data_IF_305222672623
#
_entry.id   IF_305222672623
#
_cell.length_a   1.000
_cell.length_b   1.000
_cell.length_c   1.000
_cell.angle_alpha   90.00
_cell.angle_beta   90.00
_cell.angle_gamma   90.00
#
_symmetry.space_group_name_H-M   'P 1'
#
loop_
_entity.id
_entity.type
_entity.pdbx_description
1 polymer ?
#
# COMPACT_ATOMS: atom_id res chain seq x y z
N UNK A 1 -6.01 -24.93 -15.19
CA UNK A 1 -6.30 -24.36 -13.82
C UNK A 1 -6.45 -26.06 -13.24
N UNK A 2 -5.44 -26.19 -12.27
CA UNK A 2 -4.99 -27.57 -11.12
C UNK A 2 -6.20 -27.04 -10.17
N UNK A 3 -6.84 -28.22 -10.52
CA UNK A 3 -8.39 -28.07 -8.94
C UNK A 3 -7.79 -29.36 -8.70
N UNK A 4 -8.53 -29.86 -6.96
CA UNK A 4 -8.40 -31.06 -6.27
C UNK A 4 -9.29 -32.07 -7.07
N UNK A 5 -8.49 -33.45 -6.98
CA UNK A 5 -9.46 -34.49 -7.70
C UNK A 5 -10.78 -34.63 -6.62
N UNK A 6 -11.85 -35.86 -7.31
CA UNK A 6 -12.88 -36.09 -6.72
C UNK A 6 -12.76 -36.85 -5.33
N UNK A 7 -11.92 -37.40 -5.11
CA UNK A 7 -11.54 -38.45 -3.81
C UNK A 7 -10.92 -37.11 -3.27
N UNK A 8 -10.30 -36.55 -2.95
CA UNK A 8 -9.94 -35.00 -2.67
C UNK A 8 -10.41 -35.11 -0.78
N UNK A 9 -10.17 -35.53 0.31
CA UNK A 9 -10.69 -35.14 1.54
C UNK A 9 -9.75 -33.81 2.30
N UNK A 10 -10.70 -33.15 3.04
CA UNK A 10 -10.31 -32.07 3.69
C UNK A 10 -11.01 -31.97 5.37
N UNK A 11 -10.05 -31.56 6.16
CA UNK A 11 -10.84 -31.53 7.58
C UNK A 11 -11.61 -30.87 8.21
N UNK A 12 -11.61 -29.33 7.43
CA UNK A 12 -12.42 -28.56 7.11
C UNK A 12 -12.25 -27.23 6.20
N UNK A 13 -13.22 -26.69 5.66
CA UNK A 13 -13.91 -26.16 5.00
C UNK A 13 -14.50 -24.80 5.14
N UNK A 14 -13.58 -23.70 4.53
CA UNK A 14 -13.50 -22.51 5.24
C UNK A 14 -14.48 -21.51 3.51
N UNK A 15 -15.11 -20.90 3.24
CA UNK A 15 -15.72 -20.51 2.39
C UNK A 15 -15.96 -18.83 2.01
N UNK A 16 -15.30 -18.03 1.51
CA UNK A 16 -15.23 -16.48 1.42
C UNK A 16 -15.70 -16.12 0.24
N UNK A 17 -16.33 -15.10 0.50
CA UNK A 17 -16.80 -14.36 -1.11
C UNK A 17 -16.30 -13.11 -1.27
N UNK A 18 -15.01 -13.12 -1.77
CA UNK A 18 -13.99 -11.84 -2.17
C UNK A 18 -14.69 -10.54 -2.47
N UNK A 19 -16.10 -11.38 -3.29
CA UNK A 19 -17.26 -9.80 -3.74
C UNK A 19 -17.51 -9.04 -2.69
N UNK A 20 -17.30 -9.55 -1.55
CA UNK A 20 -17.71 -8.87 -0.50
C UNK A 20 -16.82 -8.22 1.16
N UNK A 21 -15.69 -8.15 0.08
CA UNK A 21 -14.76 -7.91 1.33
C UNK A 21 -14.69 -6.17 0.63
N UNK A 22 -14.87 -5.04 1.14
CA UNK A 22 -14.62 -3.83 1.38
C UNK A 22 -13.22 -3.76 1.04
N UNK A 23 -12.02 -2.24 0.49
CA UNK A 23 -10.98 -2.13 0.63
C UNK A 23 -10.66 -1.95 1.99
N UNK A 24 -9.25 -2.50 2.39
CA UNK A 24 -8.81 -2.77 4.04
C UNK A 24 -7.33 -2.15 3.96
N UNK A 25 -7.36 -1.90 5.31
CA UNK A 25 -5.82 -1.21 5.39
C UNK A 25 -5.56 -2.02 6.56
N UNK A 26 -4.50 -2.38 6.85
CA UNK A 26 -3.69 -3.09 7.98
C UNK A 26 -2.55 -2.07 8.85
N UNK A 27 -3.13 -1.43 9.74
CA UNK A 27 -2.34 -0.36 10.82
C UNK A 27 -0.81 -0.92 10.97
N UNK A 28 0.38 -0.11 11.68
CA UNK A 28 1.37 -0.41 12.21
C UNK A 28 0.94 -1.32 13.15
N UNK A 29 1.61 -2.26 13.88
CA UNK A 29 3.31 -3.06 13.75
C UNK A 29 2.64 -4.61 13.41
N UNK A 30 1.25 -4.88 12.82
CA UNK A 30 1.50 -6.25 12.76
C UNK A 30 -0.05 -6.45 11.27
N UNK A 31 0.54 -6.96 10.46
CA UNK A 31 -1.15 -7.47 9.87
C UNK A 31 -2.43 -7.49 9.65
N UNK A 32 -2.58 -8.25 11.17
CA UNK A 32 -3.97 -8.21 11.94
C UNK A 32 -4.47 -7.09 12.24
N UNK A 33 -3.62 -6.30 12.84
CA UNK A 33 -4.35 -4.95 13.29
C UNK A 33 -4.97 -4.08 11.90
N UNK A 34 -6.05 -4.64 11.15
CA UNK A 34 -6.61 -5.03 10.28
C UNK A 34 -8.03 -4.20 10.17
N UNK A 35 -8.47 -3.14 9.41
CA UNK A 35 -9.64 -3.04 9.18
C UNK A 35 -10.11 -2.28 8.31
N UNK A 36 -11.52 -2.16 7.52
CA UNK A 36 -11.64 -0.89 6.86
C UNK A 36 -11.32 -0.04 6.57
N UNK A 37 -10.88 0.69 5.27
CA UNK A 37 -10.58 2.22 5.14
C UNK A 37 -11.35 3.07 5.74
N UNK A 38 -13.10 2.55 5.11
CA UNK A 38 -13.98 3.47 5.92
C UNK A 38 -14.03 3.33 7.68
N UNK A 39 -14.24 2.19 8.36
CA UNK A 39 -14.07 2.53 9.91
C UNK A 39 -12.90 3.17 9.89
N UNK A 40 -11.46 2.76 9.35
CA UNK A 40 -9.88 3.64 10.05
C UNK A 40 -10.73 4.88 10.14
N UNK A 41 -11.25 5.61 9.00
CA UNK A 41 -11.15 6.78 8.48
C UNK A 41 -12.03 7.38 9.59
N UNK A 42 -13.04 6.66 10.21
CA UNK A 42 -14.35 7.21 10.97
C UNK A 42 -13.48 6.87 12.08
N UNK A 43 -12.53 6.00 12.21
CA UNK A 43 -12.23 6.64 13.92
C UNK A 43 -10.34 6.80 14.08
N UNK A 44 -10.05 7.37 12.60
CA UNK A 44 -8.23 7.27 12.59
C UNK A 44 -7.62 8.14 14.28
N UNK A 45 -8.51 9.07 14.37
CA UNK A 45 -7.98 9.33 16.00
C UNK A 45 -7.91 8.44 16.64
N UNK A 46 -8.63 7.82 17.16
CA UNK A 46 -8.26 6.55 18.49
C UNK A 46 -7.17 5.84 18.01
N UNK A 47 -7.41 5.19 16.62
CA UNK A 47 -6.62 4.18 16.07
C UNK A 47 -5.01 5.02 15.65
N UNK A 48 -4.66 5.72 15.35
CA UNK A 48 -3.40 6.52 15.48
C UNK A 48 -2.96 6.50 16.80
N UNK A 49 -3.77 6.94 17.69
CA UNK A 49 -3.64 7.86 19.04
C UNK A 49 -2.79 5.72 19.70
N UNK A 50 -3.78 4.91 19.45
CA UNK A 50 -3.40 3.49 20.09
C UNK A 50 -1.65 2.65 19.51
N UNK A 51 -1.26 3.07 18.08
CA UNK A 51 -0.56 2.98 17.60
C UNK A 51 1.10 3.60 17.70
N UNK A 52 0.59 4.87 18.39
CA UNK A 52 1.29 6.17 18.81
C UNK A 52 2.08 5.49 20.53
N UNK A 53 0.93 4.84 21.15
CA UNK A 53 0.90 4.92 22.44
C UNK A 53 2.16 3.13 22.59
N UNK A 54 1.15 2.25 21.75
CA UNK A 54 2.42 1.08 21.24
C UNK A 54 3.95 1.33 21.25
N UNK A 55 3.98 2.81 19.79
CA UNK A 55 5.24 2.67 19.74
C UNK A 55 6.12 3.56 20.60
N UNK A 56 5.78 4.51 21.35
CA UNK A 56 6.17 5.19 22.61
C UNK A 56 6.99 3.72 23.98
N UNK A 57 5.69 3.05 23.61
CA UNK A 57 5.92 1.80 24.98
C UNK A 57 6.97 0.87 24.03
N UNK A 58 7.15 0.56 22.78
CA UNK A 58 8.78 -0.30 22.26
C UNK A 58 9.58 0.82 22.18
N UNK A 59 9.69 2.15 21.87
CA UNK A 59 10.96 2.79 21.44
C UNK A 59 10.80 4.27 22.19
N UNK A 60 11.08 3.98 23.54
CA UNK A 60 10.47 5.39 24.19
C UNK A 60 11.43 6.59 24.03
N UNK A 61 12.63 6.27 22.68
CA UNK A 61 13.51 7.10 22.16
C UNK A 61 12.82 7.71 20.43
N UNK A 62 11.96 7.15 20.13
CA UNK A 62 11.45 7.59 18.71
C UNK A 62 10.58 8.48 19.04
N UNK A 63 10.26 9.35 18.24
CA UNK A 63 9.79 10.50 17.78
C UNK A 63 8.19 10.15 17.18
N UNK A 64 7.40 9.97 17.51
CA UNK A 64 5.86 9.10 16.83
C UNK A 64 4.88 10.56 17.45
N UNK A 65 4.70 10.62 16.06
CA UNK A 65 3.55 11.97 15.99
C UNK A 65 2.39 11.76 14.60
N UNK A 66 1.60 10.54 14.95
CA UNK A 66 0.89 9.57 13.67
C UNK A 66 -0.60 10.88 13.80
N UNK A 67 -1.00 11.17 14.81
CA UNK A 67 -1.89 12.05 15.25
C UNK A 67 -1.52 13.57 13.98
N UNK A 68 -0.31 14.12 13.85
CA UNK A 68 -0.42 14.92 13.14
C UNK A 68 -0.79 14.74 11.12
N UNK A 69 -1.01 13.61 10.73
CA UNK A 69 -1.57 13.00 9.82
C UNK A 69 -2.99 13.01 9.56
N UNK A 70 -3.69 13.69 10.63
CA UNK A 70 -4.97 13.92 10.68
C UNK A 70 -5.11 15.37 10.62
N UNK A 71 -5.33 15.64 9.45
CA UNK A 71 -5.59 17.10 8.96
C UNK A 71 -6.58 17.90 7.93
N UNK A 72 -6.83 18.72 7.66
CA UNK A 72 -7.94 19.61 6.25
C UNK A 72 -8.82 18.32 5.90
N UNK A 73 -9.62 17.71 7.25
CA UNK A 73 -10.63 16.50 7.12
C UNK A 73 -10.34 15.21 6.36
N UNK A 74 -9.21 14.95 6.61
CA UNK A 74 -9.01 13.59 6.08
C UNK A 74 -7.40 13.17 7.36
N UNK A 75 -7.03 11.70 6.41
CA UNK A 75 -5.74 11.43 6.94
C UNK A 75 -4.94 11.00 6.17
N UNK A 76 -3.73 12.28 6.05
CA UNK A 76 -2.60 12.01 5.09
C UNK A 76 -1.67 11.00 5.14
N UNK A 77 -1.18 10.17 3.70
CA UNK A 77 -0.21 9.80 3.86
C UNK A 77 1.37 9.98 3.27
N UNK A 78 2.22 10.10 3.26
CA UNK A 78 3.35 10.54 2.52
C UNK A 78 4.13 9.57 1.74
N UNK A 79 3.61 8.80 1.39
CA UNK A 79 4.49 7.51 0.40
C UNK A 79 3.30 6.45 0.38
N UNK A 80 3.12 5.99 -0.72
CA UNK A 80 2.41 5.21 -1.62
C UNK A 80 3.63 3.90 -2.59
N UNK A 81 4.06 2.76 -2.20
CA UNK A 81 4.52 1.82 -2.74
C UNK A 81 3.66 0.35 -3.44
N UNK A 82 3.92 0.06 -4.29
CA UNK A 82 3.17 -1.35 -5.25
C UNK A 82 4.51 -2.02 -5.24
N UNK A 83 4.88 -3.14 -4.37
CA UNK A 83 5.96 -4.13 -4.79
C UNK A 83 5.76 -5.16 -4.10
N UNK A 84 6.73 -5.81 -4.72
CA UNK A 84 7.42 -7.39 -4.56
C UNK A 84 6.57 -8.31 -4.71
N UNK A 85 6.45 -9.39 -3.94
CA UNK A 85 5.88 -10.71 -4.93
C UNK A 85 4.22 -10.61 -4.91
N UNK A 86 3.77 -9.78 -3.98
CA UNK A 86 2.36 -9.55 -3.63
C UNK A 86 2.04 -8.46 -4.07
N UNK A 87 2.39 -7.23 -4.02
CA UNK A 87 1.56 -5.64 -5.08
C UNK A 87 2.54 -5.56 -6.26
N UNK A 88 3.46 -6.24 -6.64
CA UNK A 88 4.53 -5.77 -8.06
C UNK A 88 3.82 -6.37 -8.90
N UNK A 89 2.55 -7.55 -8.71
CA UNK A 89 2.19 -7.86 -10.23
C UNK A 89 1.65 -7.50 -11.02
N UNK A 90 1.00 -8.08 -12.08
CA UNK A 90 0.82 -7.19 -13.08
C UNK A 90 -0.12 -6.75 -12.81
N UNK A 91 -1.44 -7.30 -12.37
CA UNK A 91 -2.67 -6.94 -12.59
C UNK A 91 -3.06 -5.61 -11.64
N UNK A 92 -2.16 -5.72 -10.36
CA UNK A 92 -1.77 -4.71 -9.54
C UNK A 92 -1.04 -3.11 -9.88
N UNK A 93 -0.51 -3.04 -11.01
CA UNK A 93 0.25 -2.03 -11.22
C UNK A 93 -0.78 -1.86 -12.30
N UNK A 94 -1.31 -2.27 -13.20
CA UNK A 94 -1.92 -1.94 -14.73
C UNK A 94 -3.42 -1.43 -13.86
N UNK A 95 -4.19 -2.03 -12.89
CA UNK A 95 -5.11 -1.53 -12.46
C UNK A 95 -5.16 0.00 -11.39
N UNK A 96 -3.61 -0.17 -10.89
CA UNK A 96 -3.25 1.57 -10.68
C UNK A 96 -2.86 2.44 -11.42
N UNK A 97 -2.47 2.10 -12.54
CA UNK A 97 -2.46 2.66 -13.92
C UNK A 97 -3.61 3.26 -14.22
N UNK A 98 -4.12 2.34 -14.37
CA UNK A 98 -5.66 3.30 -14.79
C UNK A 98 -6.31 4.31 -14.15
N UNK A 99 -6.57 3.95 -12.62
CA UNK A 99 -6.98 4.33 -11.66
C UNK A 99 -6.44 6.05 -11.90
N UNK A 100 -5.04 6.57 -11.96
CA UNK A 100 -4.21 7.42 -12.03
C UNK A 100 -4.07 8.21 -13.20
N UNK A 101 -4.54 6.99 -14.68
CA UNK A 101 -4.25 8.27 -15.85
C UNK A 101 -5.19 9.03 -15.61
N UNK A 102 -4.91 10.33 -16.39
CA UNK A 102 -5.47 11.74 -16.87
C UNK A 102 -5.19 12.39 -15.45
N UNK A 103 -4.40 11.54 -14.03
CA UNK A 103 -4.15 12.77 -13.02
C UNK A 103 -2.67 12.38 -12.66
N UNK A 104 -2.70 12.97 -11.46
CA UNK A 104 -1.07 13.23 -10.94
C UNK A 104 -0.90 12.62 -9.44
N UNK A 105 0.49 12.54 -8.94
CA UNK A 105 0.53 11.99 -7.59
C UNK A 105 0.72 13.29 -6.21
N UNK A 106 0.49 14.45 -7.71
CA UNK A 106 0.72 15.52 -6.82
C UNK A 106 2.03 16.25 -7.05
N UNK A 107 2.72 17.49 -6.57
CA UNK A 107 4.02 18.03 -6.31
C UNK A 107 4.33 18.46 -4.93
N UNK A 108 3.45 17.77 -3.72
CA UNK A 108 3.32 17.98 -2.83
C UNK A 108 4.51 16.93 -2.15
N UNK A 109 4.41 17.03 -0.71
CA UNK A 109 5.42 15.83 -0.38
C UNK A 109 5.11 14.38 -0.30
N UNK A 110 3.79 13.90 -0.81
CA UNK A 110 3.02 12.87 -1.41
C UNK A 110 4.71 11.99 -2.25
N UNK A 111 4.93 10.71 -2.30
CA UNK A 111 5.21 10.36 -3.38
C UNK A 111 5.01 9.26 -3.82
N UNK A 112 5.16 8.21 -4.82
CA UNK A 112 4.92 6.89 -5.29
C UNK A 112 5.72 6.02 -6.00
N UNK A 113 5.86 5.01 -5.38
CA UNK A 113 6.68 4.08 -6.07
C UNK A 113 6.42 3.05 -6.77
N UNK A 114 6.52 2.60 -7.84
CA UNK A 114 6.12 1.38 -8.45
C UNK A 114 7.64 -0.16 -8.84
N UNK A 115 7.48 -1.67 -8.12
CA UNK A 115 8.30 -2.11 -8.30
C UNK A 115 7.74 -3.64 -8.95
N UNK A 116 7.63 -3.59 -10.33
CA UNK A 116 7.79 -4.85 -10.78
C UNK A 116 7.89 -6.26 -10.15
N UNK A 117 7.27 -7.23 -10.17
CA UNK A 117 7.83 -8.03 -9.14
C UNK A 117 8.84 -8.93 -10.14
N UNK A 118 8.77 -8.79 -11.50
CA UNK A 118 9.62 -9.52 -12.09
C UNK A 118 10.48 -8.52 -13.33
N UNK A 119 11.38 -9.13 -14.40
CA UNK A 119 11.85 -8.60 -15.65
C UNK A 119 10.57 -8.71 -16.47
N UNK A 120 9.91 -9.70 -16.70
CA UNK A 120 9.02 -10.04 -17.72
C UNK A 120 7.80 -9.55 -17.29
N UNK A 121 7.17 -9.23 -16.02
CA UNK A 121 6.02 -8.23 -15.81
C UNK A 121 6.13 -6.65 -15.96
N UNK A 122 7.66 -5.90 -15.74
CA UNK A 122 8.46 -4.90 -16.56
C UNK A 122 8.08 -5.01 -17.68
N UNK A 123 8.26 -5.50 -18.04
CA UNK A 123 8.30 -5.43 -19.84
C UNK A 123 6.90 -5.41 -20.95
N UNK A 124 6.09 -6.74 -19.76
CA UNK A 124 4.31 -6.46 -20.92
C UNK A 124 3.97 -5.00 -20.18
N UNK A 125 4.56 -4.73 -18.86
CA UNK A 125 3.74 -3.12 -18.51
C UNK A 125 4.01 -2.29 -19.29
N UNK A 126 5.68 -2.40 -20.23
CA UNK A 126 6.22 -1.58 -20.91
C UNK A 126 5.13 -1.61 -22.25
N UNK A 127 5.49 -2.81 -22.27
CA UNK A 127 4.55 -2.96 -24.51
C UNK A 127 3.15 -2.52 -24.44
N UNK A 128 2.83 -2.40 -22.94
CA UNK A 128 1.11 -2.43 -23.25
C UNK A 128 0.94 -0.61 -22.70
N UNK A 129 1.87 0.64 -22.59
CA UNK A 129 2.01 1.61 -22.40
C UNK A 129 1.52 2.10 -21.18
N UNK A 130 1.59 1.03 -20.37
CA UNK A 130 1.20 0.95 -18.73
C UNK A 130 2.21 1.95 -18.05
N UNK A 131 3.70 1.75 -18.34
CA UNK A 131 4.76 2.22 -17.98
C UNK A 131 4.25 3.88 -18.28
N UNK A 132 4.29 4.01 -19.91
CA UNK A 132 4.31 5.55 -19.76
C UNK A 132 3.06 6.36 -19.05
N UNK A 133 1.80 5.94 -18.72
CA UNK A 133 0.65 6.48 -18.07
C UNK A 133 1.44 6.61 -16.57
N UNK A 134 2.18 5.34 -16.15
CA UNK A 134 2.71 5.90 -14.61
C UNK A 134 3.45 6.74 -14.22
N UNK A 135 4.53 7.34 -15.79
CA UNK A 135 5.57 8.29 -15.71
C UNK A 135 4.19 9.40 -15.65
N UNK A 136 3.72 9.63 -16.59
CA UNK A 136 2.81 11.07 -17.02
C UNK A 136 2.37 11.44 -15.86
N UNK A 137 2.01 10.50 -14.81
CA UNK A 137 1.85 10.99 -12.93
C UNK A 137 2.68 11.34 -12.39
N UNK A 138 3.86 10.76 -12.45
CA UNK A 138 4.79 11.32 -11.69
C UNK A 138 5.40 10.53 -10.69
N UNK A 139 4.32 9.52 -11.20
CA UNK A 139 5.07 7.67 -10.32
C UNK A 139 6.20 7.43 -10.65
N UNK A 140 7.40 6.77 -10.11
CA UNK A 140 8.46 6.43 -9.47
C UNK A 140 8.70 4.81 -10.29
N UNK A 141 9.42 4.59 -11.28
CA UNK A 141 9.20 3.47 -11.76
C UNK A 141 10.90 2.96 -11.02
N UNK A 142 10.57 1.82 -10.39
CA UNK A 142 11.91 0.84 -9.71
C UNK A 142 12.25 -0.32 -10.55
N UNK A 143 13.36 -0.89 -10.75
CA UNK A 143 13.45 -2.28 -11.08
C UNK A 143 12.67 -3.09 -10.36
N UNK A 144 12.67 -4.10 -10.95
CA UNK A 144 12.43 -5.65 -10.10
C UNK A 144 13.35 -5.81 -8.40
N UNK A 145 12.88 -5.34 -7.29
CA UNK A 145 13.59 -5.48 -6.23
C UNK A 145 12.67 -5.37 -5.17
N UNK A 146 12.82 -6.80 -4.08
CA UNK A 146 12.04 -6.84 -3.26
C UNK A 146 12.19 -6.13 -1.90
N UNK A 147 13.45 -4.88 -2.01
CA UNK A 147 13.91 -3.67 -1.12
C UNK A 147 12.37 -3.15 -0.07
N UNK A 148 11.83 -2.74 -0.60
CA UNK A 148 10.73 -2.16 0.36
C UNK A 148 10.09 -2.92 1.07
N UNK A 149 10.15 -3.94 0.66
CA UNK A 149 9.77 -5.23 1.93
C UNK A 149 10.37 -5.40 3.00
N UNK A 150 11.88 -5.03 3.36
CA UNK A 150 13.23 -5.08 4.02
C UNK A 150 13.77 -4.08 4.69
N UNK A 151 13.29 -2.82 4.46
CA UNK A 151 14.02 -1.70 4.35
C UNK A 151 15.45 -1.51 3.18
N UNK A 152 15.31 -1.90 2.42
CA UNK A 152 16.25 -1.31 1.16
C UNK A 152 16.12 -0.69 0.18
N UNK A 153 15.57 0.62 0.41
CA UNK A 153 14.94 1.84 -0.65
C UNK A 153 13.40 1.95 -0.20
N UNK A 154 13.16 3.37 -0.48
CA UNK A 154 12.20 3.99 -0.35
C UNK A 154 11.37 3.79 1.07
N UNK A 155 12.91 4.33 2.12
CA UNK A 155 12.76 4.10 3.11
C UNK A 155 11.91 5.70 3.62
N UNK A 156 10.83 5.74 4.38
CA UNK A 156 10.25 6.66 4.78
C UNK A 156 10.81 7.85 5.29
N UNK A 157 10.76 8.87 5.21
CA UNK A 157 11.05 10.27 6.17
C UNK A 157 10.79 9.73 7.51
N UNK A 158 11.23 10.30 8.54
CA UNK A 158 10.95 10.53 9.87
C UNK A 158 9.86 10.49 9.93
N UNK A 159 8.78 9.89 11.18
CA UNK A 159 7.62 10.11 11.54
C UNK A 159 6.50 9.81 10.08
N UNK A 160 6.85 9.53 8.71
CA UNK A 160 6.11 9.32 7.54
C UNK A 160 5.29 8.29 7.95
N UNK A 161 3.95 8.09 7.10
CA UNK A 161 3.55 7.36 7.11
C UNK A 161 3.31 6.69 5.44
N UNK A 162 3.32 5.41 5.55
CA UNK A 162 3.67 4.64 4.31
C UNK A 162 2.75 4.15 3.87
N UNK A 163 2.34 3.98 2.69
CA UNK A 163 1.04 3.02 2.43
C UNK A 163 1.85 1.78 1.64
N UNK A 164 2.04 1.08 1.70
CA UNK A 164 2.17 -0.51 1.06
C UNK A 164 1.64 -1.71 0.21
N UNK A 165 1.26 -1.98 -0.81
CA UNK A 165 0.69 -3.49 -1.53
C UNK A 165 2.35 -4.02 -1.23
N UNK A 166 2.11 -4.52 0.18
CA UNK A 166 3.39 -5.44 0.27
C UNK A 166 3.38 -6.46 1.16
N UNK A 167 4.23 -7.30 1.69
CA UNK A 167 4.38 -8.69 2.59
C UNK A 167 4.08 -8.43 4.13
N UNK A 168 4.19 -7.25 4.33
CA UNK A 168 4.50 -6.75 6.00
C UNK A 168 4.44 -5.73 6.30
N UNK A 169 4.25 -5.58 7.32
CA UNK A 169 4.17 -4.24 8.34
C UNK A 169 4.82 -4.30 9.70
N UNK A 170 5.58 -5.30 9.79
CA UNK A 170 6.13 -5.68 11.49
C UNK A 170 7.74 -4.52 11.23
N UNK A 171 7.24 -3.57 12.92
CA UNK A 171 8.55 -2.82 12.97
C UNK A 171 9.67 -3.04 12.02
N UNK A 172 10.20 -1.95 11.69
CA UNK A 172 12.07 -1.79 11.56
C UNK A 172 11.85 -2.65 9.50
N UNK A 173 10.80 -2.89 9.69
CA UNK A 173 10.79 -3.74 7.85
C UNK A 173 11.25 -2.35 7.00
N UNK A 174 10.47 -0.99 7.41
CA UNK A 174 10.44 0.11 6.42
C UNK A 174 12.17 0.50 6.62
N UNK A 175 12.74 0.16 7.24
CA UNK A 175 14.24 0.82 7.32
C UNK A 175 14.85 1.74 8.74
N UNK A 176 13.69 2.14 9.13
CA UNK A 176 13.44 3.43 10.56
C UNK A 176 14.60 2.43 11.68
N UNK A 177 15.08 3.19 12.02
CA UNK A 177 16.03 2.89 13.59
C UNK A 177 15.34 3.59 14.57
N UNK A 178 14.56 2.95 14.73
CA UNK A 178 13.45 3.71 16.34
C UNK A 178 14.61 3.53 17.70
N UNK A 179 15.99 3.08 17.53
CA UNK A 179 16.79 2.78 18.77
C UNK A 179 17.46 4.32 18.49
N UNK A 180 17.48 4.83 17.44
CA UNK A 180 18.39 6.06 16.99
C UNK A 180 17.69 6.99 17.11
N UNK A 181 16.08 7.02 17.73
CA UNK A 181 15.43 8.31 17.45
C UNK A 181 14.46 8.79 16.12
N UNK A 182 14.72 7.55 15.31
CA UNK A 182 13.41 7.04 14.37
C UNK A 182 12.28 6.44 14.27
N UNK A 183 11.25 6.90 13.43
CA UNK A 183 10.14 6.34 13.18
C UNK A 183 9.82 6.63 11.78
N UNK A 184 8.95 5.51 11.42
CA UNK A 184 7.95 5.53 10.34
C UNK A 184 6.72 4.35 10.38
N UNK A 185 5.43 4.57 10.25
CA UNK A 185 4.34 3.81 9.95
C UNK A 185 4.37 2.85 8.68
N UNK A 186 4.13 1.91 8.69
CA UNK A 186 3.80 1.41 7.58
C UNK A 186 2.33 0.58 7.56
N UNK A 187 1.31 1.24 6.62
CA UNK A 187 0.09 0.36 6.46
C UNK A 187 0.16 -1.01 5.19
N UNK A 188 -0.50 -1.53 5.56
CA UNK A 188 -0.46 -2.33 4.64
C UNK A 188 -1.94 -2.02 3.74
N UNK A 189 -2.18 -1.95 2.19
CA UNK A 189 -3.56 -1.53 1.21
C UNK A 189 -3.23 -2.21 0.17
N UNK A 190 -4.59 -2.36 -0.61
CA UNK A 190 -4.23 -2.43 -1.81
C UNK A 190 -3.78 -1.67 -3.03
N UNK A 191 -3.70 -2.19 -3.89
CA UNK A 191 -2.99 -1.17 -5.02
C UNK A 191 -4.23 -0.11 -5.41
N UNK A 192 -5.18 -0.56 -5.64
CA UNK A 192 -5.79 0.17 -5.95
C UNK A 192 -6.50 1.72 -5.45
N UNK A 193 -6.88 1.04 -3.94
CA UNK A 193 -6.32 1.91 -2.64
C UNK A 193 -5.43 3.07 -2.67
N UNK A 194 -4.36 2.34 -2.70
CA UNK A 194 -3.41 3.74 -2.91
C UNK A 194 -3.25 4.17 -4.54
N UNK A 195 -3.50 3.76 -5.54
CA UNK A 195 -3.70 4.50 -6.32
C UNK A 195 -4.62 5.67 -6.18
N UNK A 196 -5.90 5.50 -5.49
CA UNK A 196 -6.40 6.65 -5.51
C UNK A 196 -6.26 7.09 -4.14
N UNK A 197 -5.31 7.10 -3.18
CA UNK A 197 -4.98 8.01 -2.74
C UNK A 197 -3.89 9.09 -3.18
N UNK A 198 -3.08 8.40 -4.01
CA UNK A 198 -1.74 9.01 -4.67
C UNK A 198 -2.92 9.99 -5.57
N UNK A 199 -3.88 10.10 -6.34
CA UNK A 199 -4.09 10.76 -7.06
C UNK A 199 -5.01 11.75 -6.45
N UNK A 200 -5.42 11.52 -5.04
CA UNK A 200 -5.99 12.47 -3.88
C UNK A 200 -4.83 13.18 -3.60
N UNK A 201 -3.44 12.71 -4.01
CA UNK A 201 -2.01 13.93 -3.45
C UNK A 201 -1.43 13.35 -2.38
N UNK A 202 -2.14 12.39 -1.77
CA UNK A 202 -1.69 11.28 -0.17
C UNK A 202 -2.66 11.51 0.58
N UNK A 203 -4.16 11.79 0.54
CA UNK A 203 -5.01 11.94 1.28
C UNK A 203 -5.66 10.18 0.99
N UNK A 204 -5.68 9.15 2.61
CA UNK A 204 -5.62 8.42 2.32
C UNK A 204 -7.77 7.77 1.61
N UNK A 205 -7.82 7.30 0.55
CA UNK A 205 -9.03 7.13 -0.14
C UNK A 205 -9.12 5.66 -0.54
N UNK A 206 -9.99 5.23 -0.45
CA UNK A 206 -10.37 3.38 -0.70
C UNK A 206 -10.86 3.24 -2.05
N UNK A 207 -10.81 2.27 -3.06
CA UNK A 207 -10.76 2.58 -4.44
C UNK A 207 -12.14 2.46 -4.72
N UNK A 208 -12.65 2.06 -3.78
CA UNK A 208 -14.25 1.88 -4.29
C UNK A 208 -15.34 3.00 -4.24
N UNK A 209 -14.36 4.29 -3.54
CA UNK A 209 -15.28 5.79 -3.56
C UNK A 209 -14.79 6.30 -4.96
N UNK A 210 -14.33 5.75 -5.79
CA UNK A 210 -14.00 6.30 -7.04
C UNK A 210 -14.97 5.97 -8.26
N UNK A 211 -15.40 7.01 -9.10
CA UNK A 211 -16.33 6.59 -10.16
C UNK A 211 -15.80 5.89 -11.25
N UNK A 212 -14.98 4.40 -11.10
CA UNK A 212 -14.08 4.47 -12.09
C UNK A 212 -13.60 2.39 -11.25
N UNK A 213 -13.95 1.73 -11.81
CA UNK A 213 -13.58 0.38 -11.66
C UNK A 213 -12.61 -0.10 -13.63
N UNK A 214 -11.45 -0.49 -12.44
CA UNK A 214 -10.43 -0.90 -13.75
C UNK A 214 -11.02 -2.11 -14.47
N UNK A 215 -10.45 -1.95 -15.78
CA UNK A 215 -10.43 -3.17 -16.32
C UNK A 215 -9.23 -4.17 -16.44
N UNK A 216 -9.80 -5.30 -16.30
CA UNK A 216 -8.66 -6.46 -16.55
C UNK A 216 -8.22 -6.87 -17.26
N UNK A 217 -6.86 -6.28 -18.07
CA UNK A 217 -6.01 -6.57 -19.08
C UNK A 217 -5.32 -8.35 -18.70
N UNK A 218 -5.32 -9.18 -19.99
CA UNK A 218 -4.30 -10.38 -19.72
C UNK A 218 -3.21 -9.95 -19.56
N UNK A 219 -2.41 -10.65 -18.98
CA UNK A 219 -1.15 -10.83 -18.73
C UNK A 219 -0.61 -11.52 -20.35
N UNK A 220 0.37 -11.02 -20.82
CA UNK A 220 1.10 -11.44 -22.13
C UNK A 220 2.44 -11.43 -22.00
#
# INVERSE_FOLDING_TARGET
KLSPGEGAYYDRMIELDLGQIEPMIALPFHPSNAYTIREFLANAKELLAGVEAEAKKRWPKANVHLLDKIHDGGVWADQGIIAGCAGGMFDNIDEAAQILRGGSVGDSYFSMSVYPTSVPVSLALTRMGVTEVLLETGTIIKPSFCGPCFGAGDVPANNGLSLRHTTRNFPNREGSKPGEGQFAGVCLMDARSIAATARNGGRITPADELDYTPERHPYQ
#
